data_IF_247874599522
#
_entry.id   IF_247874599522
#
_cell.length_a   1.000
_cell.length_b   1.000
_cell.length_c   1.000
_cell.angle_alpha   90.00
_cell.angle_beta   90.00
_cell.angle_gamma   90.00
#
_symmetry.space_group_name_H-M   'P 1'
#
loop_
_entity.id
_entity.type
_entity.pdbx_description
1 polymer ?
#
# COMPACT_ATOMS: atom_id res chain seq x y z
N UNK A 1 26.21 -10.28 -0.95
CA UNK A 1 25.27 -10.39 0.17
C UNK A 1 23.88 -9.57 -0.65
N UNK A 2 23.89 -8.76 -1.08
CA UNK A 2 23.04 -8.20 -1.78
C UNK A 2 22.31 -8.71 -2.91
N UNK A 3 23.53 -9.26 -3.60
CA UNK A 3 23.06 -9.89 -5.03
C UNK A 3 22.10 -11.18 -4.51
N UNK A 4 22.07 -11.83 -3.59
CA UNK A 4 21.77 -13.17 -3.27
C UNK A 4 20.43 -12.73 -2.50
N UNK A 5 20.26 -11.59 -1.92
CA UNK A 5 18.97 -11.57 -1.72
C UNK A 5 18.27 -10.86 -2.76
N UNK A 6 18.52 -9.99 -3.71
CA UNK A 6 18.04 -9.79 -5.38
C UNK A 6 17.70 -10.87 -5.87
N UNK A 7 18.20 -11.52 -5.97
CA UNK A 7 18.31 -13.11 -6.74
C UNK A 7 16.75 -13.95 -6.05
N UNK A 8 16.82 -13.97 -5.10
CA UNK A 8 15.97 -14.49 -4.02
C UNK A 8 14.74 -13.97 -4.17
N UNK A 9 14.34 -12.67 -4.28
CA UNK A 9 13.65 -11.71 -4.57
C UNK A 9 12.91 -11.49 -5.81
N UNK A 10 13.66 -12.02 -6.60
CA UNK A 10 13.44 -11.76 -8.34
C UNK A 10 12.44 -13.68 -8.15
N UNK A 11 13.04 -14.41 -7.50
CA UNK A 11 12.50 -15.94 -8.04
C UNK A 11 11.31 -15.97 -6.86
N UNK A 12 11.22 -15.09 -6.10
CA UNK A 12 10.02 -15.15 -5.33
C UNK A 12 8.25 -14.74 -6.05
N UNK A 13 9.13 -13.47 -6.81
CA UNK A 13 8.18 -12.77 -7.17
C UNK A 13 7.74 -13.41 -8.64
N UNK A 14 8.69 -13.91 -9.17
CA UNK A 14 8.54 -14.86 -10.26
C UNK A 14 7.44 -16.03 -10.07
N UNK A 15 7.62 -16.31 -9.08
CA UNK A 15 7.13 -17.44 -8.64
C UNK A 15 5.00 -16.90 -7.52
N UNK A 16 5.34 -16.05 -7.06
CA UNK A 16 4.08 -15.40 -6.78
C UNK A 16 3.39 -15.10 -8.67
N UNK A 17 4.02 -14.53 -9.65
CA UNK A 17 3.70 -14.37 -10.75
C UNK A 17 2.82 -15.46 -11.95
N UNK A 18 3.38 -16.36 -11.46
CA UNK A 18 3.42 -18.30 -12.12
C UNK A 18 2.02 -18.33 -11.36
N UNK A 19 1.83 -18.44 -9.90
CA UNK A 19 0.84 -19.43 -9.53
C UNK A 19 -0.52 -18.75 -9.53
N UNK A 20 -1.08 -20.16 -10.21
CA UNK A 20 -2.88 -19.61 -10.18
C UNK A 20 -3.66 -19.46 -8.53
N UNK A 21 -2.74 -20.32 -7.75
CA UNK A 21 -3.41 -20.49 -6.34
C UNK A 21 -3.30 -18.70 -4.95
N UNK A 22 -4.44 -18.46 -5.10
CA UNK A 22 -4.40 -17.30 -4.07
C UNK A 22 -3.68 -17.32 -2.49
N UNK A 23 -3.69 -18.70 -1.97
CA UNK A 23 -2.86 -18.80 -0.77
C UNK A 23 -1.81 -18.72 -1.10
N UNK A 24 -0.84 -19.48 -2.17
CA UNK A 24 0.74 -19.32 -2.35
C UNK A 24 1.37 -17.65 -3.11
N UNK A 25 0.06 -17.10 -3.71
CA UNK A 25 0.67 -15.71 -3.96
C UNK A 25 0.52 -14.61 -2.59
N UNK A 26 -0.56 -14.95 -1.46
CA UNK A 26 -0.17 -14.29 -0.21
C UNK A 26 1.29 -14.70 0.46
N UNK A 27 1.21 -15.99 0.43
CA UNK A 27 2.56 -16.41 0.56
C UNK A 27 3.67 -15.94 0.56
N UNK A 28 3.73 -15.60 -0.70
CA UNK A 28 5.03 -15.51 -1.69
C UNK A 28 5.04 -13.28 -1.28
N UNK A 29 3.83 -12.80 -1.73
CA UNK A 29 3.82 -11.32 -0.88
C UNK A 29 4.20 -11.05 0.64
N UNK A 30 3.94 -11.88 1.40
CA UNK A 30 4.45 -12.15 2.99
C UNK A 30 5.96 -12.12 2.84
N UNK A 31 6.51 -13.43 2.09
CA UNK A 31 8.02 -13.20 2.34
C UNK A 31 8.55 -12.49 1.38
N UNK A 32 8.08 -11.81 0.67
CA UNK A 32 8.80 -10.56 -0.24
C UNK A 32 8.66 -9.57 0.71
N UNK A 33 7.32 -9.23 1.79
CA UNK A 33 7.50 -8.21 2.78
C UNK A 33 8.85 -8.27 3.90
N UNK A 34 9.04 -9.60 4.03
CA UNK A 34 10.27 -10.32 4.88
C UNK A 34 11.52 -9.13 4.18
N UNK A 35 11.82 -10.00 3.07
CA UNK A 35 12.98 -9.75 2.37
C UNK A 35 13.41 -8.29 2.37
N UNK A 36 12.28 -7.42 1.62
CA UNK A 36 12.47 -5.94 0.77
C UNK A 36 11.95 -5.07 2.26
N UNK A 37 11.40 -5.48 3.11
CA UNK A 37 10.75 -4.46 3.93
C UNK A 37 11.72 -4.30 5.27
N UNK A 38 12.36 -5.78 5.44
CA UNK A 38 13.16 -6.03 6.79
C UNK A 38 14.58 -6.50 6.87
N UNK A 39 14.49 -7.31 6.02
CA UNK A 39 16.31 -7.43 5.77
C UNK A 39 16.88 -6.91 4.76
N UNK A 40 16.12 -6.56 3.84
CA UNK A 40 17.12 -5.67 2.76
C UNK A 40 16.20 -4.76 1.92
N UNK A 41 15.91 -3.38 2.76
CA UNK A 41 15.00 -2.53 2.81
C UNK A 41 15.58 -1.61 0.81
N UNK A 42 17.19 -2.16 0.88
CA UNK A 42 17.77 -0.99 -0.36
C UNK A 42 17.21 -1.62 -1.37
N UNK A 43 16.65 -2.88 -2.06
CA UNK A 43 15.98 -3.16 -2.31
C UNK A 43 14.43 -3.00 -2.96
N UNK A 44 13.72 -2.43 -2.04
CA UNK A 44 12.46 -1.86 -2.41
C UNK A 44 12.11 -1.01 -3.48
N UNK A 45 12.66 -0.09 -3.90
CA UNK A 45 12.27 0.79 -5.14
C UNK A 45 12.50 -0.01 -5.90
N UNK A 46 13.69 -1.10 -6.40
CA UNK A 46 13.48 -2.00 -7.19
C UNK A 46 12.36 -2.25 -7.85
N UNK A 47 11.71 -3.32 -6.42
CA UNK A 47 10.86 -4.53 -6.93
C UNK A 47 9.15 -3.76 -6.35
N UNK A 48 9.16 -2.64 -6.11
CA UNK A 48 7.68 -1.85 -5.65
C UNK A 48 6.93 -1.33 -7.05
N UNK A 49 7.50 -1.33 -8.61
CA UNK A 49 6.34 -1.11 -8.98
C UNK A 49 6.14 -2.41 -9.53
N UNK A 50 6.97 -3.67 -9.60
CA UNK A 50 6.19 -4.87 -9.94
C UNK A 50 5.06 -5.64 -9.04
N UNK A 51 5.16 -4.87 -7.57
CA UNK A 51 4.62 -5.45 -6.62
C UNK A 51 3.11 -4.53 -6.43
N UNK A 52 2.92 -3.21 -7.38
CA UNK A 52 1.90 -2.78 -7.33
C UNK A 52 0.80 -3.50 -8.46
N UNK A 53 1.66 -3.46 -9.49
CA UNK A 53 0.93 -4.79 -10.51
C UNK A 53 -0.02 -5.92 -9.84
N UNK A 54 0.13 -6.52 -8.96
CA UNK A 54 -0.69 -7.62 -8.02
C UNK A 54 -1.94 -6.63 -7.56
N UNK A 55 -1.83 -4.95 -7.94
CA UNK A 55 -3.25 -4.34 -7.36
C UNK A 55 -4.38 -5.31 -8.43
N UNK A 56 -4.53 -5.47 -9.31
CA UNK A 56 -5.23 -6.04 -10.38
C UNK A 56 -5.48 -7.55 -10.50
N UNK A 57 -4.74 -8.18 -9.62
CA UNK A 57 -5.21 -9.80 -9.14
C UNK A 57 -6.67 -10.01 -8.92
N UNK A 58 -7.34 -11.35 -9.89
CA UNK A 58 -8.57 -11.40 -9.88
C UNK A 58 -9.22 -11.67 -8.17
N UNK A 59 -7.93 -12.39 -7.17
CA UNK A 59 -7.99 -12.83 -5.89
C UNK A 59 -8.58 -11.81 -5.00
N UNK A 60 -9.19 -11.40 -4.34
CA UNK A 60 -9.57 -10.33 -3.64
C UNK A 60 -8.31 -10.14 -1.81
N UNK A 61 -8.38 -11.48 -1.56
CA UNK A 61 -6.85 -11.78 -0.77
C UNK A 61 -5.27 -11.61 -0.53
N UNK A 62 -5.48 -11.69 -2.46
CA UNK A 62 -3.83 -10.76 -2.91
C UNK A 62 -3.83 -9.43 -2.73
N UNK A 63 -4.89 -9.19 -3.62
CA UNK A 63 -5.57 -7.21 -3.26
C UNK A 63 -4.93 -7.05 -1.59
N UNK A 64 -5.76 -7.19 -0.95
CA UNK A 64 -5.99 -7.08 0.53
C UNK A 64 -3.95 -7.26 0.91
N UNK A 65 -3.63 -8.26 0.75
CA UNK A 65 -2.06 -8.46 1.05
C UNK A 65 -1.04 -7.28 0.28
N UNK A 66 -1.31 -7.17 -0.69
CA UNK A 66 -0.46 -6.21 -1.33
C UNK A 66 -0.94 -4.77 -0.38
N UNK A 67 -2.21 -4.67 -0.02
CA UNK A 67 -2.22 -3.09 1.16
C UNK A 67 -1.32 -3.34 2.01
N UNK A 68 -1.46 -4.37 2.85
CA UNK A 68 -0.60 -4.65 3.99
C UNK A 68 0.85 -4.38 3.62
N UNK A 69 1.21 -4.93 2.47
CA UNK A 69 2.68 -4.93 2.00
C UNK A 69 3.29 -3.25 1.34
N UNK A 70 2.30 -2.82 1.05
CA UNK A 70 2.57 -0.95 0.83
C UNK A 70 3.07 -0.57 1.64
N UNK A 71 1.82 -0.06 2.71
CA UNK A 71 2.20 0.31 4.04
C UNK A 71 3.21 0.11 4.44
N UNK A 72 3.58 -0.74 4.88
CA UNK A 72 5.10 -1.64 5.60
C UNK A 72 6.30 -0.91 4.73
N UNK A 73 5.68 -0.82 3.39
CA UNK A 73 7.19 -0.72 2.54
C UNK A 73 7.64 0.64 2.67
N UNK A 74 6.31 1.20 2.59
CA UNK A 74 7.15 3.14 2.28
C UNK A 74 6.75 2.80 3.83
N UNK A 75 6.42 3.15 5.31
CA UNK A 75 6.82 2.68 6.35
C UNK A 75 8.51 2.45 6.59
N UNK A 76 9.03 1.70 6.15
CA UNK A 76 10.42 1.36 6.62
C UNK A 76 11.43 1.98 5.64
N UNK A 77 11.17 2.89 4.74
CA UNK A 77 12.13 3.55 3.70
C UNK A 77 11.87 5.33 3.89
N UNK A 78 11.04 5.95 5.13
CA UNK A 78 10.70 6.91 4.81
C UNK A 78 10.25 7.70 3.38
N UNK A 79 10.71 7.09 2.43
CA UNK A 79 10.52 7.87 0.91
C UNK A 79 9.18 8.21 1.01
N UNK A 80 9.63 9.59 0.27
CA UNK A 80 8.62 10.55 -0.13
C UNK A 80 7.69 9.74 -1.31
N UNK A 81 8.69 9.27 -2.25
CA UNK A 81 8.20 8.65 -3.43
C UNK A 81 7.60 7.04 -2.76
N UNK A 82 8.13 6.25 -2.27
CA UNK A 82 7.06 4.87 -2.06
C UNK A 82 5.82 5.13 -1.52
N UNK A 83 5.97 6.80 -0.35
CA UNK A 83 4.61 7.17 0.17
C UNK A 83 3.81 7.27 -0.47
N UNK A 84 3.68 8.08 -1.52
CA UNK A 84 3.01 8.93 -2.93
C UNK A 84 2.46 7.58 -3.79
N UNK A 85 3.61 6.48 -3.96
CA UNK A 85 2.63 5.29 -4.84
C UNK A 85 2.32 4.60 -3.55
N UNK A 86 2.22 4.39 -2.26
CA UNK A 86 1.27 3.37 -1.72
C UNK A 86 0.04 4.33 -1.54
N UNK A 87 0.28 5.58 -1.33
CA UNK A 87 -0.50 6.39 -1.26
C UNK A 87 -1.94 6.39 -2.95
N UNK A 88 -1.60 6.53 -3.73
CA UNK A 88 -1.96 6.37 -5.27
C UNK A 88 -2.92 4.82 -5.11
N UNK A 89 -2.02 3.83 -5.23
CA UNK A 89 -2.38 2.58 -4.82
C UNK A 89 -3.47 2.20 -4.10
N UNK A 90 -3.38 2.80 -2.80
CA UNK A 90 -4.33 2.66 -1.69
C UNK A 90 -5.66 3.27 -1.94
N UNK A 91 -5.37 4.61 -2.40
CA UNK A 91 -6.43 5.43 -2.93
C UNK A 91 -7.43 4.93 -4.37
N UNK A 92 -6.72 4.44 -4.96
CA UNK A 92 -7.58 3.58 -6.15
C UNK A 92 -8.41 1.67 -5.46
N UNK A 93 -7.96 1.51 -4.39
CA UNK A 93 -8.75 0.56 -3.78
C UNK A 93 -9.64 0.65 -3.03
N UNK A 94 -9.94 2.22 -2.69
CA UNK A 94 -11.69 2.71 -2.58
C UNK A 94 -12.28 2.15 -3.26
N UNK A 95 -12.03 2.03 -4.70
CA UNK A 95 -13.61 1.60 -5.43
C UNK A 95 -13.13 -0.38 -5.49
N UNK A 96 -12.35 -0.85 -4.98
CA UNK A 96 -12.36 -2.23 -5.36
C UNK A 96 -13.80 -3.28 -4.99
N UNK A 97 -14.15 -4.21 -5.64
CA UNK A 97 -15.01 -4.87 -6.38
C UNK A 97 -15.29 -5.49 -4.57
N UNK A 98 -14.58 -5.61 -3.60
CA UNK A 98 -14.32 -6.56 -2.59
C UNK A 98 -14.42 -5.31 -1.52
N UNK A 99 -15.40 -5.68 -0.48
CA UNK A 99 -15.37 -4.75 0.77
C UNK A 99 -14.58 -5.36 1.44
N UNK A 100 -13.83 -6.09 1.81
CA UNK A 100 -12.55 -6.53 2.47
C UNK A 100 -11.39 -5.83 2.07
N UNK A 101 -11.07 -5.88 0.93
CA UNK A 101 -10.14 -4.70 0.51
C UNK A 101 -10.41 -3.04 0.21
N UNK A 102 -11.39 -2.80 -0.10
CA UNK A 102 -12.08 -1.51 0.67
C UNK A 102 -11.81 -1.13 1.85
N UNK A 103 -12.17 -2.29 2.99
CA UNK A 103 -11.96 -1.97 4.49
C UNK A 103 -10.36 -1.77 4.78
N UNK A 104 -9.75 -2.42 3.86
CA UNK A 104 -8.36 -2.53 4.32
C UNK A 104 -7.38 -1.35 3.73
N UNK A 105 -8.20 -0.98 2.75
CA UNK A 105 -7.20 0.32 2.23
C UNK A 105 -7.82 1.21 3.19
N UNK A 106 -8.94 1.57 3.60
CA UNK A 106 -9.49 3.00 4.20
C UNK A 106 -8.19 2.75 6.01
N UNK A 107 -8.28 1.43 6.02
CA UNK A 107 -7.36 1.20 7.66
C UNK A 107 -5.71 2.16 7.49
N UNK A 108 -5.50 1.21 6.04
CA UNK A 108 -4.26 1.94 5.07
C UNK A 108 -4.02 3.09 5.25
N UNK A 109 -5.14 3.88 4.71
CA UNK A 109 -5.36 5.53 4.67
C UNK A 109 -4.66 6.05 6.30
N UNK A 110 -5.26 5.67 7.13
CA UNK A 110 -4.74 6.42 8.56
C UNK A 110 -3.49 6.11 8.87
N UNK A 111 -2.74 5.08 8.18
CA UNK A 111 -0.90 4.81 8.21
C UNK A 111 0.02 5.94 7.75
N UNK A 112 -0.78 5.73 6.09
CA UNK A 112 0.00 6.77 5.28
C UNK A 112 -0.48 8.37 5.36
N UNK A 113 -1.45 8.22 6.03
CA UNK A 113 -1.33 9.83 6.45
C UNK A 113 -0.21 10.30 7.61
N UNK A 114 -0.02 9.59 8.99
CA UNK A 114 0.88 9.67 9.77
C UNK A 114 2.00 9.57 9.43
N UNK A 115 2.25 8.58 8.23
CA UNK A 115 3.81 8.66 7.34
C UNK A 115 3.90 9.66 6.82
N UNK A 116 3.14 10.03 6.17
CA UNK A 116 3.71 11.26 5.16
C UNK A 116 3.76 12.58 6.16
N UNK A 117 2.98 12.99 7.12
CA UNK A 117 2.80 14.18 8.20
C UNK A 117 4.38 14.27 8.87
N UNK A 118 5.05 12.59 9.15
CA UNK A 118 6.16 12.50 9.79
C UNK A 118 6.93 13.00 8.81
N UNK A 119 6.96 12.73 7.29
CA UNK A 119 8.07 12.74 6.85
C UNK A 119 8.34 14.48 6.01
N UNK A 120 7.20 15.22 6.27
CA UNK A 120 6.69 16.24 5.87
C UNK A 120 7.28 16.92 6.98
N UNK A 121 7.31 16.67 8.57
CA UNK A 121 7.67 17.69 9.42
C UNK A 121 9.33 17.19 9.52
N UNK A 122 9.67 16.09 9.40
CA UNK A 122 11.16 16.37 9.36
C UNK A 122 11.93 16.94 8.32
N UNK A 123 11.23 17.11 6.93
CA UNK A 123 11.48 17.82 5.70
C UNK A 123 10.82 19.39 5.59
N UNK A 124 10.63 19.92 5.99
CA UNK A 124 9.30 20.59 5.43
C UNK A 124 9.54 21.74 4.57
N UNK A 125 10.77 21.89 4.05
CA UNK A 125 11.27 22.70 3.18
C UNK A 125 10.88 21.97 1.86
N UNK A 126 11.65 20.35 1.50
CA UNK A 126 11.64 19.43 0.36
C UNK A 126 10.34 19.16 -0.14
N UNK A 127 10.70 19.65 -1.36
CA UNK A 127 9.19 19.58 -2.64
C UNK A 127 8.98 17.87 -2.58
N UNK A 128 9.62 17.10 -2.46
CA UNK A 128 9.21 15.81 -2.80
C UNK A 128 8.66 15.53 -1.09
N UNK A 129 8.66 16.07 -0.21
CA UNK A 129 8.16 15.12 1.21
C UNK A 129 6.51 16.57 1.17
N UNK A 130 6.24 17.47 0.54
CA UNK A 130 5.14 18.14 0.28
C UNK A 130 4.35 17.75 -0.69
N UNK A 131 4.59 16.98 -2.01
CA UNK A 131 3.98 16.51 -2.80
C UNK A 131 3.26 14.82 -2.25
N UNK A 132 4.70 14.46 -1.46
CA UNK A 132 3.92 13.17 -0.90
C UNK A 132 2.61 13.40 0.26
N UNK A 133 3.07 14.19 1.04
CA UNK A 133 1.89 15.27 2.35
C UNK A 133 0.51 15.71 1.14
N UNK A 134 0.30 16.31 0.23
CA UNK A 134 -0.50 16.40 -0.51
C UNK A 134 -1.54 15.40 -1.26
N UNK A 135 -0.38 14.20 -1.60
CA UNK A 135 -1.44 12.74 -1.72
C UNK A 135 -1.33 11.87 -1.45
N UNK A 136 -1.52 12.20 0.07
CA UNK A 136 -1.80 11.80 1.38
C UNK A 136 -3.24 12.87 1.63
N UNK A 137 -3.37 13.78 1.62
CA UNK A 137 -4.63 14.52 1.69
C UNK A 137 -5.31 14.06 0.28
N UNK A 138 -5.16 14.36 -0.71
CA UNK A 138 -5.95 13.76 -1.72
C UNK A 138 -6.47 12.69 -1.44
N UNK A 139 -5.85 11.65 -0.76
CA UNK A 139 -6.34 9.90 -0.08
C UNK A 139 -7.32 10.59 0.55
N UNK A 140 -6.69 10.67 1.99
CA UNK A 140 -7.85 11.31 2.79
C UNK A 140 -9.42 12.06 2.39
N UNK A 141 -9.40 13.02 1.06
CA UNK A 141 -10.35 13.31 0.50
C UNK A 141 -11.01 12.43 -0.07
N UNK A 142 -10.43 11.31 -0.69
CA UNK A 142 -11.30 10.55 -1.42
C UNK A 142 -11.61 9.20 -0.65
N UNK A 143 -11.35 9.08 0.97
CA UNK A 143 -12.03 8.41 1.65
C UNK A 143 -12.95 9.16 2.18
N UNK A 144 -13.39 10.26 2.58
CA UNK A 144 -14.17 11.23 3.04
C UNK A 144 -15.69 11.47 2.24
N UNK A 145 -15.08 11.20 0.99
CA UNK A 145 -16.43 11.16 -0.06
C UNK A 145 -16.99 9.86 -0.25
N UNK A 146 -16.59 8.61 0.57
CA UNK A 146 -17.01 7.39 0.53
C UNK A 146 -18.12 7.36 1.08
N UNK A 147 -17.89 8.48 2.70
CA UNK A 147 -19.25 8.57 3.75
C UNK A 147 -20.15 8.92 3.00
N UNK A 148 -20.82 9.59 2.21
CA UNK A 148 -22.09 10.34 1.34
C UNK A 148 -22.43 10.04 -0.04
N UNK A 149 -21.34 8.81 -0.25
CA UNK A 149 -21.13 8.20 -1.78
C UNK A 149 -22.56 7.41 -2.07
N UNK A 150 -23.18 7.42 -2.96
CA UNK A 150 -24.55 6.27 -3.17
C UNK A 150 -23.92 4.54 -3.70
N UNK A 151 -24.53 4.03 -3.13
CA UNK A 151 -24.05 2.44 -3.07
C UNK A 151 -22.73 1.93 -2.76
N UNK A 152 -21.82 3.00 -1.74
CA UNK A 152 -20.71 2.17 -0.78
C UNK A 152 -21.83 1.31 0.49
N UNK A 153 -21.15 0.47 0.59
CA UNK A 153 -21.29 -0.85 1.25
C UNK A 153 -21.73 -0.02 2.94
N UNK A 154 -22.34 -0.23 3.63
CA UNK A 154 -22.20 0.23 5.52
C UNK A 154 -21.39 -0.03 6.17
N UNK A 155 -20.61 -1.35 5.75
CA UNK A 155 -19.34 -1.53 6.40
C UNK A 155 -18.23 -0.61 6.05
N UNK A 156 -18.12 -0.20 5.36
CA UNK A 156 -16.99 0.62 4.49
C UNK A 156 -17.94 2.16 4.83
N UNK A 157 -18.17 2.70 4.89
CA UNK A 157 -18.99 3.75 5.49
C UNK A 157 -18.46 4.36 6.52
N UNK A 158 -19.15 3.31 7.66
CA UNK A 158 -18.20 2.89 8.99
C UNK A 158 -17.03 3.40 9.26
N UNK A 159 -16.04 2.61 8.49
CA UNK A 159 -14.75 2.72 8.34
C UNK A 159 -14.06 4.03 8.35
N UNK A 160 -14.62 4.54 7.17
CA UNK A 160 -14.24 5.94 6.69
C UNK A 160 -14.87 7.16 7.60
N UNK A 161 -16.00 6.99 8.15
CA UNK A 161 -16.64 7.78 9.32
C UNK A 161 -15.41 7.30 10.09
N UNK A 162 -14.99 6.65 10.93
CA UNK A 162 -13.61 6.02 12.14
C UNK A 162 -12.49 7.01 11.80
N UNK A 163 -12.12 6.76 9.93
CA UNK A 163 -10.65 7.41 9.84
C UNK A 163 -11.24 8.93 9.67
N UNK A 164 -11.83 9.89 9.58
CA UNK A 164 -12.05 10.76 9.67
C UNK A 164 -12.26 11.71 11.06
N UNK A 165 -12.70 10.80 12.02
CA UNK A 165 -12.82 11.08 13.33
C UNK A 165 -11.12 11.44 14.28
N UNK A 166 -10.67 10.55 13.87
CA UNK A 166 -9.05 10.37 14.14
C UNK A 166 -8.26 11.50 13.16
#
# INVERSE_FOLDING_TARGET
MQEASRNAAIQILNDANLSSEAPKKVAHIAQLKELLVRKDPTLLPEFLPEMVTMQVDPSPSVRKALVAFLIEAAMATSSARALQQAAASVSAMFADSSVQVQKAALVACNLVLRAALAVLAARPSDPEAKACWGAARSMQQASAALVTAPGTHEAVRLVAVKLLEG
#
